data_IF_574043488285
#
_entry.id   IF_574043488285
#
_cell.length_a   1.000
_cell.length_b   1.000
_cell.length_c   1.000
_cell.angle_alpha   90.00
_cell.angle_beta   90.00
_cell.angle_gamma   90.00
#
_symmetry.space_group_name_H-M   'P 1'
#
loop_
_entity.id
_entity.type
_entity.pdbx_description
1 polymer ?
#
# COMPACT_ATOMS: atom_id res chain seq x y z
N UNK A 1 -17.89 15.65 -30.83
CA UNK A 1 -16.68 15.30 -30.64
C UNK A 1 -15.76 14.18 -31.80
N UNK A 2 -14.81 14.52 -32.74
CA UNK A 2 -13.99 13.57 -33.11
C UNK A 2 -13.44 12.60 -32.23
N UNK A 3 -13.32 11.60 -32.85
CA UNK A 3 -12.71 10.44 -31.96
C UNK A 3 -11.33 10.01 -32.14
N UNK A 4 -10.67 10.43 -31.53
CA UNK A 4 -9.34 10.12 -31.37
C UNK A 4 -8.73 8.97 -31.96
N UNK A 5 -7.88 8.89 -33.50
CA UNK A 5 -7.66 7.17 -33.94
C UNK A 5 -7.15 6.31 -32.98
N UNK A 6 -6.33 6.44 -32.44
CA UNK A 6 -5.40 5.66 -31.18
C UNK A 6 -6.69 5.34 -29.72
N UNK A 7 -7.55 6.01 -29.89
CA UNK A 7 -8.50 5.42 -28.48
C UNK A 7 -9.12 4.57 -28.53
N UNK A 8 -8.38 3.42 -27.60
CA UNK A 8 -9.37 2.08 -26.87
C UNK A 8 -11.01 2.07 -27.59
N UNK A 9 -11.63 1.51 -28.05
CA UNK A 9 -12.87 0.91 -28.48
C UNK A 9 -13.44 0.92 -27.13
N UNK A 10 -14.65 0.38 -27.00
CA UNK A 10 -15.00 0.10 -25.56
C UNK A 10 -15.23 -1.38 -25.55
N UNK A 11 -14.78 -2.46 -26.64
CA UNK A 11 -14.51 -3.44 -26.35
C UNK A 11 -13.52 -3.83 -26.14
N UNK A 12 -12.31 -3.01 -26.65
CA UNK A 12 -10.68 -3.31 -25.76
C UNK A 12 -10.74 -2.91 -24.31
N UNK A 13 -11.42 -1.88 -23.63
CA UNK A 13 -11.66 -1.05 -22.58
C UNK A 13 -12.05 -2.17 -21.97
N UNK A 14 -12.71 -3.08 -22.01
CA UNK A 14 -13.37 -4.48 -21.43
C UNK A 14 -13.22 -5.45 -21.49
N UNK A 15 -11.97 -5.95 -22.24
CA UNK A 15 -11.20 -6.75 -22.45
C UNK A 15 -9.79 -6.52 -21.53
N UNK A 16 -9.50 -5.28 -21.79
CA UNK A 16 -8.23 -4.62 -20.27
C UNK A 16 -8.77 -5.42 -19.05
N UNK A 17 -10.05 -4.73 -18.62
CA UNK A 17 -10.47 -4.67 -17.36
C UNK A 17 -10.67 -6.38 -16.91
N UNK A 18 -11.34 -6.83 -17.62
CA UNK A 18 -11.69 -8.42 -17.61
C UNK A 18 -10.32 -8.89 -17.72
N UNK A 19 -9.47 -8.86 -17.88
CA UNK A 19 -7.99 -9.59 -18.21
C UNK A 19 -7.37 -8.46 -16.61
N UNK A 20 -7.28 -7.82 -16.08
CA UNK A 20 -7.09 -7.56 -14.72
C UNK A 20 -7.52 -8.01 -14.03
N UNK A 21 -9.04 -8.56 -13.80
CA UNK A 21 -9.62 -9.20 -13.08
C UNK A 21 -9.76 -10.46 -12.87
N UNK A 22 -8.87 -10.88 -14.22
CA UNK A 22 -8.47 -12.57 -13.87
C UNK A 22 -7.62 -12.54 -12.49
N UNK A 23 -7.82 -14.10 -11.98
CA UNK A 23 -7.34 -14.65 -10.85
C UNK A 23 -5.71 -14.90 -11.09
N UNK A 24 -4.75 -14.68 -12.20
CA UNK A 24 -3.35 -14.45 -12.28
C UNK A 24 -3.09 -12.97 -11.93
N UNK A 25 -4.23 -12.02 -12.15
CA UNK A 25 -3.88 -10.87 -12.00
C UNK A 25 -4.41 -9.81 -11.17
N UNK A 26 -5.52 -10.37 -10.51
CA UNK A 26 -6.45 -9.76 -9.67
C UNK A 26 -5.60 -8.89 -8.30
N UNK A 27 -4.87 -9.92 -7.86
CA UNK A 27 -4.26 -9.26 -7.05
C UNK A 27 -2.45 -8.03 -7.13
N UNK A 28 -2.45 -7.79 -8.19
CA UNK A 28 -0.88 -7.25 -8.82
C UNK A 28 -1.39 -5.84 -9.23
N UNK A 29 -0.21 -4.92 -8.90
CA UNK A 29 -0.36 -3.81 -9.27
C UNK A 29 -0.27 -3.87 -10.82
N UNK A 30 -0.88 -3.06 -11.91
CA UNK A 30 -1.04 -2.87 -12.91
C UNK A 30 0.77 -2.71 -13.86
N UNK A 31 1.31 -2.54 -13.29
CA UNK A 31 3.02 -2.37 -13.51
C UNK A 31 3.43 -3.78 -13.54
N UNK A 32 3.28 -5.08 -12.75
CA UNK A 32 3.35 -6.14 -12.47
C UNK A 32 2.48 -6.94 -13.84
N UNK A 33 1.42 -6.53 -13.88
CA UNK A 33 0.53 -7.28 -15.06
C UNK A 33 1.04 -6.94 -15.58
N UNK A 34 1.57 -5.56 -16.47
CA UNK A 34 2.10 -5.47 -18.05
C UNK A 34 3.67 -6.52 -17.84
N UNK A 35 4.12 -6.47 -17.05
CA UNK A 35 5.61 -7.39 -17.05
C UNK A 35 4.92 -8.78 -17.12
N UNK A 36 4.26 -9.52 -16.58
CA UNK A 36 4.04 -10.52 -17.06
C UNK A 36 3.34 -10.92 -18.33
N UNK A 37 2.25 -9.59 -18.87
CA UNK A 37 1.56 -9.58 -20.38
C UNK A 37 2.95 -9.90 -21.06
N UNK A 38 4.10 -8.94 -21.12
CA UNK A 38 5.14 -9.13 -22.09
C UNK A 38 6.04 -10.15 -21.79
N UNK A 39 5.91 -10.82 -20.86
CA UNK A 39 6.94 -12.17 -20.77
C UNK A 39 5.98 -12.94 -21.17
N UNK A 40 4.85 -12.99 -22.03
CA UNK A 40 3.70 -13.86 -22.78
C UNK A 40 3.63 -12.80 -24.04
N UNK A 41 4.71 -12.27 -24.19
CA UNK A 41 4.54 -11.63 -25.91
C UNK A 41 3.45 -10.82 -26.14
N UNK A 42 2.54 -10.55 -24.82
CA UNK A 42 1.04 -9.71 -25.39
C UNK A 42 1.23 -8.08 -24.87
N UNK A 43 1.03 -7.54 -25.38
CA UNK A 43 1.38 -5.92 -24.93
C UNK A 43 0.20 -5.40 -25.34
N UNK A 44 -1.17 -5.53 -24.18
CA UNK A 44 -2.69 -4.66 -24.26
C UNK A 44 -2.87 -3.55 -24.62
N UNK A 45 -1.89 -2.73 -23.90
CA UNK A 45 -1.89 -1.75 -23.16
C UNK A 45 -1.29 -0.59 -22.37
N UNK A 46 -0.33 0.22 -22.40
CA UNK A 46 0.03 1.36 -21.37
C UNK A 46 0.28 1.41 -19.76
N UNK A 47 0.84 0.85 -18.92
CA UNK A 47 0.29 1.02 -17.66
C UNK A 47 -0.63 1.93 -16.92
N UNK A 48 0.07 3.75 -17.81
CA UNK A 48 -0.90 4.82 -17.32
C UNK A 48 -2.14 4.13 -18.11
N UNK A 49 -2.70 3.70 -19.24
CA UNK A 49 -3.86 3.35 -19.48
C UNK A 49 -4.74 2.35 -18.59
N UNK A 50 -3.60 1.47 -17.92
CA UNK A 50 -5.10 0.43 -17.26
C UNK A 50 -5.19 1.52 -15.72
N UNK A 51 -4.41 2.07 -15.10
CA UNK A 51 -4.67 2.80 -14.13
C UNK A 51 -5.92 3.45 -14.15
N UNK A 52 -5.75 4.37 -15.52
CA UNK A 52 -6.99 5.39 -15.95
C UNK A 52 -7.99 4.28 -15.83
N UNK A 53 -8.16 3.27 -16.58
CA UNK A 53 -9.26 2.14 -16.76
C UNK A 53 -9.53 1.29 -14.98
N UNK A 54 -9.04 0.86 -14.29
CA UNK A 54 -9.41 1.09 -12.95
C UNK A 54 -9.78 2.23 -12.30
N UNK A 55 -9.53 3.31 -12.24
CA UNK A 55 -9.64 4.63 -12.07
C UNK A 55 -11.21 5.39 -11.75
N UNK A 56 -11.67 4.61 -13.49
CA UNK A 56 -13.10 5.04 -13.82
C UNK A 56 -13.96 3.65 -13.21
N UNK A 57 -13.59 2.91 -13.08
CA UNK A 57 -14.24 1.78 -12.17
C UNK A 57 -14.32 2.33 -10.54
N UNK A 58 -13.54 2.61 -9.75
CA UNK A 58 -13.25 2.91 -8.88
C UNK A 58 -12.20 2.12 -7.74
N UNK A 59 -11.70 1.21 -8.92
CA UNK A 59 -10.24 0.40 -8.05
C UNK A 59 -9.36 0.61 -8.15
N UNK A 60 -8.73 2.08 -8.00
CA UNK A 60 -7.43 2.55 -7.79
C UNK A 60 -6.77 2.46 -6.79
N UNK A 61 -7.48 1.25 -5.72
CA UNK A 61 -6.66 1.11 -4.50
C UNK A 61 -5.50 -0.13 -4.22
N UNK A 62 -5.73 -0.42 -3.02
CA UNK A 62 -4.41 -1.18 -3.07
C UNK A 62 -5.47 -2.87 -3.45
N UNK A 63 -4.84 -3.60 -4.62
CA UNK A 63 -5.27 -5.12 -4.84
C UNK A 63 -5.28 -6.00 -4.57
N UNK A 64 -3.96 -5.70 -3.49
CA UNK A 64 -3.05 -7.20 -3.03
C UNK A 64 -4.44 -7.55 -1.66
N UNK A 65 -4.24 -8.98 -1.62
CA UNK A 65 -5.05 -9.36 -0.12
C UNK A 65 -4.62 -8.93 0.95
N UNK A 66 -4.94 -7.54 1.80
CA UNK A 66 -4.84 -7.17 2.76
C UNK A 66 -5.41 -7.38 3.71
N UNK A 67 -4.56 -7.69 5.05
CA UNK A 67 -5.18 -7.93 6.33
C UNK A 67 -6.14 -6.92 6.76
N UNK A 68 -7.25 -7.02 6.99
CA UNK A 68 -8.13 -5.64 7.35
C UNK A 68 -7.81 -5.26 8.43
N UNK A 69 -7.56 -3.86 8.45
CA UNK A 69 -7.49 -2.69 10.23
C UNK A 69 -7.81 -3.62 11.30
N UNK A 70 -7.01 -3.98 11.90
CA UNK A 70 -7.21 -4.33 13.33
C UNK A 70 -7.63 -3.46 13.94
N UNK A 71 -8.48 -2.87 15.19
CA UNK A 71 -8.57 -2.19 15.36
C UNK A 71 -8.49 -2.48 17.13
N UNK A 72 -7.32 -2.59 17.64
CA UNK A 72 -6.93 -3.01 19.25
C UNK A 72 -7.30 -1.80 20.10
N UNK A 73 -7.86 -1.93 21.16
CA UNK A 73 -8.62 -1.26 22.34
C UNK A 73 -6.62 -0.42 22.80
N UNK A 74 -6.82 0.51 22.64
CA UNK A 74 -5.87 1.69 23.10
C UNK A 74 -5.64 1.44 24.74
N UNK A 75 -4.37 0.96 25.33
CA UNK A 75 -4.60 0.92 26.84
C UNK A 75 -4.34 1.81 27.23
N UNK A 76 -5.81 2.58 28.48
CA UNK A 76 -5.13 3.69 29.06
C UNK A 76 -5.16 3.31 30.16
N UNK A 77 -4.13 3.92 30.39
CA UNK A 77 -3.41 3.41 31.96
C UNK A 77 -3.83 4.83 32.71
N UNK A 78 -4.01 4.54 34.20
CA UNK A 78 -4.12 5.85 35.32
C UNK A 78 -3.67 5.45 36.08
N UNK A 79 -3.30 6.13 37.31
CA UNK A 79 -2.07 6.36 38.26
C UNK A 79 -3.21 6.80 39.32
N UNK A 80 -3.14 6.26 40.83
CA UNK A 80 -4.00 7.17 41.95
C UNK A 80 -2.84 7.38 42.86
N UNK A 81 -1.70 6.55 42.83
CA UNK A 81 -0.61 6.15 43.80
C UNK A 81 0.88 6.61 43.23
N UNK A 82 1.75 7.03 43.45
CA UNK A 82 3.23 6.56 42.93
C UNK A 82 3.43 5.29 42.68
N UNK A 83 4.28 5.19 41.59
CA UNK A 83 4.42 3.83 40.94
C UNK A 83 3.43 3.03 40.25
N UNK A 84 2.05 3.39 40.10
CA UNK A 84 0.95 2.36 39.58
C UNK A 84 1.63 2.11 38.38
N UNK A 85 1.89 2.98 37.10
CA UNK A 85 2.22 3.21 35.90
C UNK A 85 3.41 3.88 35.60
N UNK A 86 4.13 3.18 34.94
CA UNK A 86 5.37 3.66 34.47
C UNK A 86 4.87 4.11 32.82
N UNK A 87 6.06 4.57 32.32
CA UNK A 87 6.25 4.86 31.33
C UNK A 87 7.83 5.34 30.63
N UNK A 88 8.11 4.59 29.53
CA UNK A 88 9.20 4.67 29.27
C UNK A 88 9.38 4.78 28.12
N UNK A 89 10.39 6.05 27.34
CA UNK A 89 10.77 6.64 26.04
C UNK A 89 12.37 5.68 25.79
N UNK A 90 12.52 5.00 24.87
CA UNK A 90 13.81 5.28 24.38
C UNK A 90 13.98 6.05 22.64
N UNK A 91 15.04 7.26 23.06
CA UNK A 91 16.02 8.02 21.73
C UNK A 91 16.87 7.10 21.55
N UNK A 92 17.12 6.80 20.36
CA UNK A 92 17.96 6.33 19.31
C UNK A 92 19.18 7.58 18.97
N UNK A 93 20.16 7.91 19.61
CA UNK A 93 21.02 8.64 18.93
C UNK A 93 21.88 8.35 17.71
N UNK A 94 21.75 8.61 16.26
CA UNK A 94 23.07 8.58 15.80
C UNK A 94 24.58 8.72 15.90
N UNK A 95 25.53 7.69 15.32
CA UNK A 95 26.58 7.73 15.71
C UNK A 95 27.49 8.05 14.38
N UNK A 96 28.52 8.48 14.18
CA UNK A 96 29.66 8.66 13.20
C UNK A 96 29.39 7.12 12.19
N UNK A 97 29.27 6.60 12.75
CA UNK A 97 29.65 4.93 11.90
C UNK A 97 27.60 4.68 11.73
N UNK A 98 27.47 4.31 10.47
CA UNK A 98 25.32 4.08 9.92
C UNK A 98 25.40 2.53 10.26
N UNK A 99 24.34 2.66 11.49
CA UNK A 99 24.27 1.13 11.89
C UNK A 99 24.62 0.77 13.32
N UNK A 100 25.43 2.22 14.14
CA UNK A 100 25.72 2.06 15.60
C UNK A 100 24.88 3.40 15.80
N UNK A 101 24.17 3.26 16.98
CA UNK A 101 23.68 4.03 18.01
C UNK A 101 23.81 3.87 19.28
N UNK A 102 23.81 5.02 19.93
CA UNK A 102 23.73 5.05 21.58
C UNK A 102 22.03 5.11 21.73
N UNK A 103 21.56 4.65 22.59
CA UNK A 103 20.38 4.47 23.30
C UNK A 103 20.08 4.80 24.42
N UNK A 104 19.46 5.73 24.89
CA UNK A 104 19.25 6.84 25.83
C UNK A 104 17.72 6.11 26.71
N UNK A 105 17.59 5.30 27.51
CA UNK A 105 16.29 5.53 28.25
C UNK A 105 15.96 6.51 28.91
N UNK A 106 14.59 7.39 28.90
CA UNK A 106 14.12 7.62 29.81
C UNK A 106 13.05 7.11 30.66
N UNK A 107 12.94 7.11 32.12
CA UNK A 107 11.80 6.29 33.08
C UNK A 107 10.66 7.82 33.39
N UNK A 108 9.89 7.71 33.20
CA UNK A 108 8.88 8.94 33.65
C UNK A 108 8.09 8.06 34.68
N UNK A 109 8.16 8.62 36.17
CA UNK A 109 7.03 8.10 37.04
C UNK A 109 5.76 8.71 36.91
N UNK A 110 4.48 8.38 36.54
CA UNK A 110 2.99 9.44 36.94
C UNK A 110 2.71 9.25 37.67
N UNK A 111 2.77 10.24 38.49
CA UNK A 111 2.38 10.85 39.76
C UNK A 111 0.80 10.51 40.04
#
# INVERSE_FOLDING_TARGET
>A
KSAQPRALSEQEREHIIETLHRAPYCDQPPAEVYQRLLEKDQCLCSVSTMHRLLRKQGENGERRAQRPAQHNAIPRLLAFAPNEVWSWDITKLPLVRRGIYLVSVQKQLTD
#
